data_IF_181729937955
#
_entry.id   IF_181729937955
#
_cell.length_a   1.000
_cell.length_b   1.000
_cell.length_c   1.000
_cell.angle_alpha   90.00
_cell.angle_beta   90.00
_cell.angle_gamma   90.00
#
_symmetry.space_group_name_H-M   'P 1'
#
loop_
_entity.id
_entity.type
_entity.pdbx_description
1 polymer ?
#
# COMPACT_ATOMS: atom_id res chain seq x y z
N UNK A 1 6.32 -19.68 18.21
CA UNK A 1 5.25 -19.97 17.99
C UNK A 1 4.06 -19.33 17.41
N UNK A 2 3.40 -19.12 16.35
CA UNK A 2 2.38 -18.57 16.06
C UNK A 2 1.56 -17.92 16.53
N UNK A 3 1.30 -17.10 17.01
CA UNK A 3 -0.28 -16.15 17.77
C UNK A 3 -1.77 -16.46 16.94
N UNK A 4 -2.41 -17.66 17.86
CA UNK A 4 -3.44 -17.93 16.99
C UNK A 4 -4.53 -17.18 17.39
N UNK A 5 -5.35 -16.71 15.78
CA UNK A 5 -6.32 -16.01 16.07
C UNK A 5 -7.66 -16.08 16.33
N UNK A 6 -8.03 -15.50 16.96
CA UNK A 6 -9.32 -15.53 17.91
C UNK A 6 -10.64 -15.51 16.81
N UNK A 7 -11.70 -16.18 17.18
CA UNK A 7 -12.46 -16.08 16.20
C UNK A 7 -13.44 -15.41 15.40
N UNK A 8 -13.68 -13.98 16.17
CA UNK A 8 -13.89 -12.70 15.67
C UNK A 8 -12.91 -12.36 14.44
N UNK A 9 -11.71 -12.85 14.61
CA UNK A 9 -10.40 -11.81 13.61
C UNK A 9 -10.81 -12.73 11.98
N UNK A 10 -10.78 -14.61 12.74
CA UNK A 10 -10.90 -15.61 11.93
C UNK A 10 -12.03 -15.13 11.10
N UNK A 11 -13.22 -14.62 11.35
CA UNK A 11 -14.79 -14.32 10.69
C UNK A 11 -14.25 -13.13 9.74
N UNK A 12 -13.87 -12.44 10.44
CA UNK A 12 -13.75 -10.79 9.69
C UNK A 12 -12.68 -10.86 8.36
N UNK A 13 -11.71 -12.18 8.38
CA UNK A 13 -10.93 -12.11 7.63
C UNK A 13 -11.68 -12.83 6.52
N UNK A 14 -13.01 -13.67 7.04
CA UNK A 14 -13.10 -14.69 5.95
C UNK A 14 -14.17 -13.87 5.15
N UNK A 15 -14.93 -12.93 5.55
CA UNK A 15 -15.98 -11.68 4.67
C UNK A 15 -15.18 -10.89 4.54
N UNK A 16 -13.84 -10.49 4.97
CA UNK A 16 -12.67 -9.89 3.60
C UNK A 16 -12.47 -10.26 2.79
N UNK A 17 -12.17 -11.72 2.61
CA UNK A 17 -11.75 -12.30 1.46
C UNK A 17 -13.33 -12.55 0.68
N UNK A 18 -14.21 -12.73 1.03
CA UNK A 18 -15.30 -13.14 0.65
C UNK A 18 -15.85 -11.42 -0.54
N UNK A 19 -15.42 -10.60 0.23
CA UNK A 19 -15.94 -9.55 -0.33
C UNK A 19 -14.84 -9.16 -1.48
N UNK A 20 -13.67 -9.50 -1.58
CA UNK A 20 -12.82 -9.55 -2.15
C UNK A 20 -13.06 -10.28 -3.77
N UNK A 21 -13.26 -11.57 -3.17
CA UNK A 21 -13.74 -12.58 -4.09
C UNK A 21 -14.58 -12.32 -5.33
N UNK A 22 -15.75 -11.38 -4.77
CA UNK A 22 -16.95 -10.65 -4.97
C UNK A 22 -16.60 -9.45 -6.07
N UNK A 23 -15.19 -9.14 -5.88
CA UNK A 23 -15.05 -7.36 -6.38
C UNK A 23 -14.57 -7.68 -7.49
N UNK A 24 -13.76 -8.97 -7.42
CA UNK A 24 -13.02 -9.31 -8.87
C UNK A 24 -14.19 -9.66 -9.76
N UNK A 25 -15.21 -10.22 -9.59
CA UNK A 25 -16.13 -10.74 -10.81
C UNK A 25 -17.14 -9.35 -10.70
N UNK A 26 -17.85 -9.28 -9.56
CA UNK A 26 -18.86 -8.23 -10.10
C UNK A 26 -18.54 -6.45 -10.30
N UNK A 27 -17.40 -6.22 -9.57
CA UNK A 27 -17.12 -5.04 -9.33
C UNK A 27 -17.32 -4.66 -7.90
N UNK A 28 -16.50 -3.40 -6.82
CA UNK A 28 -16.62 -2.82 -5.30
C UNK A 28 -18.21 -3.08 -5.12
N UNK A 29 -19.22 -2.02 -5.81
CA UNK A 29 -20.05 -1.67 -5.10
C UNK A 29 -21.24 -3.01 -5.24
N UNK A 30 -21.35 -4.06 -6.24
CA UNK A 30 -22.07 -5.22 -6.38
C UNK A 30 -21.70 -6.04 -4.72
N UNK A 31 -20.48 -6.34 -4.88
CA UNK A 31 -19.85 -6.86 -3.88
C UNK A 31 -19.90 -6.84 -2.34
N UNK A 32 -20.12 -5.29 -2.24
CA UNK A 32 -20.50 -5.05 -1.26
C UNK A 32 -21.83 -5.20 -0.53
N UNK A 33 -22.69 -4.96 -1.57
CA UNK A 33 -24.01 -5.26 -1.65
C UNK A 33 -24.68 -6.51 -1.14
N UNK A 34 -23.79 -7.61 -1.99
CA UNK A 34 -23.70 -9.07 -1.72
C UNK A 34 -23.19 -9.20 -0.03
N UNK A 35 -22.14 -8.21 -0.03
CA UNK A 35 -21.74 -8.96 1.51
C UNK A 35 -22.15 -8.70 2.76
N UNK A 36 -22.82 -7.14 2.53
CA UNK A 36 -22.93 -6.37 4.14
C UNK A 36 -24.88 -6.08 3.48
N UNK A 37 -25.82 -6.61 2.65
CA UNK A 37 -27.25 -6.31 2.54
C UNK A 37 -26.88 -4.74 2.24
N UNK A 38 -28.20 -4.83 1.80
CA UNK A 38 -28.56 -3.37 1.00
C UNK A 38 -28.61 -2.10 1.95
N UNK A 39 -28.99 -2.02 3.42
CA UNK A 39 -28.96 -1.33 4.43
C UNK A 39 -27.86 -0.23 4.18
N UNK A 40 -26.46 -0.31 3.62
CA UNK A 40 -25.13 -0.01 3.81
C UNK A 40 -25.12 0.48 2.12
N UNK A 41 -24.84 1.75 2.36
CA UNK A 41 -24.40 2.10 0.87
C UNK A 41 -23.30 1.73 0.78
N UNK A 42 -22.61 1.33 -0.49
CA UNK A 42 -20.99 1.21 -0.44
C UNK A 42 -20.58 2.83 -1.06
N UNK A 43 -19.86 3.29 -0.55
CA UNK A 43 -19.06 4.69 -1.03
C UNK A 43 -17.67 4.42 -1.89
N UNK A 44 -17.89 4.42 -2.85
CA UNK A 44 -16.80 4.50 -3.65
C UNK A 44 -16.21 5.71 -4.20
N UNK A 45 -15.22 6.10 -3.36
CA UNK A 45 -14.15 7.01 -3.18
C UNK A 45 -13.19 6.77 -4.58
N UNK A 46 -13.30 5.62 -4.78
CA UNK A 46 -11.34 4.66 -5.55
C UNK A 46 -11.97 5.20 -7.01
N UNK A 47 -12.96 4.86 -7.48
CA UNK A 47 -13.54 4.79 -8.69
C UNK A 47 -13.40 3.64 -9.45
N UNK A 48 -14.22 2.50 -8.01
CA UNK A 48 -14.63 1.02 -8.80
C UNK A 48 -13.23 0.78 -8.08
N UNK A 49 -12.18 1.01 -7.86
CA UNK A 49 -11.15 0.38 -6.60
C UNK A 49 -11.66 -0.35 -5.45
N UNK A 50 -11.97 -1.82 -5.69
CA UNK A 50 -12.65 -1.77 -4.07
C UNK A 50 -11.57 -1.14 -2.71
N UNK A 51 -12.64 -0.73 -1.73
CA UNK A 51 -11.79 -0.68 -0.27
C UNK A 51 -13.01 -0.29 0.52
N UNK A 52 -12.43 -1.36 1.37
CA UNK A 52 -13.47 -1.31 2.70
C UNK A 52 -12.73 -1.38 4.04
N UNK A 53 -13.19 -0.94 5.03
CA UNK A 53 -12.72 -0.80 6.59
C UNK A 53 -13.70 -2.34 7.29
N UNK A 54 -13.30 -3.07 8.04
CA UNK A 54 -13.04 -3.84 9.06
C UNK A 54 -13.21 -2.98 10.37
N UNK A 55 -14.30 -3.08 11.06
CA UNK A 55 -15.27 -2.70 12.46
C UNK A 55 -13.97 -3.67 13.36
N UNK A 56 -13.16 -3.47 13.88
CA UNK A 56 -12.73 -4.26 15.07
C UNK A 56 -12.74 -3.38 16.68
N UNK A 57 -13.02 -3.70 17.26
CA UNK A 57 -13.00 -3.30 18.61
C UNK A 57 -11.76 -2.56 19.60
N UNK A 58 -11.37 -1.89 19.96
CA UNK A 58 -10.26 -1.57 20.18
C UNK A 58 -9.70 -2.28 21.39
N UNK A 59 -8.23 -2.52 21.29
CA UNK A 59 -7.51 -3.96 22.06
C UNK A 59 -7.89 -5.35 20.96
N UNK A 60 -8.58 -5.45 19.83
CA UNK A 60 -8.64 -6.03 19.04
C UNK A 60 -7.50 -6.68 17.95
N UNK A 61 -6.28 -6.34 18.34
CA UNK A 61 -4.84 -6.60 17.64
C UNK A 61 -5.23 -6.16 15.79
N UNK A 62 -5.57 -4.93 15.78
CA UNK A 62 -6.10 -4.49 14.34
C UNK A 62 -5.01 -4.97 13.54
N UNK A 63 -3.82 -4.53 14.19
CA UNK A 63 -2.29 -4.35 13.25
C UNK A 63 -2.35 -6.08 13.00
N UNK A 64 -2.41 -7.02 13.64
CA UNK A 64 -2.01 -8.52 13.17
C UNK A 64 -3.08 -8.74 12.47
N UNK A 65 -4.29 -8.62 12.56
CA UNK A 65 -5.38 -8.73 11.12
C UNK A 65 -4.88 -8.07 10.12
N UNK A 66 -4.58 -7.09 9.93
CA UNK A 66 -4.17 -6.33 8.70
C UNK A 66 -3.02 -7.05 8.39
N UNK A 67 -2.05 -7.84 8.90
CA UNK A 67 -0.78 -8.64 8.97
C UNK A 67 -1.44 -9.97 7.79
N UNK A 68 -2.69 -10.39 8.76
CA UNK A 68 -3.44 -11.91 7.96
C UNK A 68 -4.05 -11.62 6.94
N UNK A 69 -4.48 -10.15 6.56
CA UNK A 69 -5.16 -10.05 5.50
C UNK A 69 -4.59 -9.56 4.24
N UNK A 70 -3.56 -9.48 4.50
CA UNK A 70 -2.70 -8.89 2.80
C UNK A 70 -2.69 -10.43 2.17
N UNK A 71 -2.22 -11.37 2.18
CA UNK A 71 -2.33 -12.97 1.86
C UNK A 71 -3.58 -13.38 1.03
N UNK A 72 -4.76 -12.87 1.92
CA UNK A 72 -6.07 -12.73 1.27
C UNK A 72 -6.43 -12.12 0.33
N UNK A 73 -6.22 -10.78 0.40
CA UNK A 73 -6.26 -9.97 -0.33
C UNK A 73 -5.65 -10.43 -2.31
N UNK A 74 -4.20 -10.59 -1.90
CA UNK A 74 -3.15 -10.71 -2.86
C UNK A 74 -3.89 -12.55 -3.73
N UNK A 75 -4.15 -13.20 -3.09
CA UNK A 75 -5.45 -14.20 -3.44
C UNK A 75 -6.64 -13.86 -4.11
N UNK A 76 -7.64 -13.48 -3.20
CA UNK A 76 -8.65 -13.42 -4.05
C UNK A 76 -9.08 -12.33 -4.39
N UNK A 77 -7.93 -11.15 -4.86
CA UNK A 77 -8.81 -10.22 -5.93
C UNK A 77 -7.54 -9.76 -6.69
N UNK A 78 -6.18 -9.65 -6.54
CA UNK A 78 -5.13 -9.12 -6.94
C UNK A 78 -4.20 -10.41 -7.78
N UNK A 79 -4.78 -11.63 -7.64
CA UNK A 79 -4.09 -12.78 -8.02
C UNK A 79 -2.68 -12.76 -8.30
N UNK A 80 -1.91 -12.79 -7.09
CA UNK A 80 -0.65 -12.42 -7.12
C UNK A 80 0.33 -12.91 -5.92
N UNK A 81 1.39 -14.07 -6.14
CA UNK A 81 2.13 -14.25 -4.75
C UNK A 81 3.27 -13.71 -4.20
N UNK A 82 3.48 -12.48 -4.92
CA UNK A 82 4.47 -11.67 -4.52
C UNK A 82 3.75 -10.03 -4.53
N UNK A 83 3.33 -9.90 -3.37
CA UNK A 83 2.31 -8.29 -3.94
C UNK A 83 3.04 -7.32 -2.71
N UNK A 84 3.13 -6.10 -3.71
CA UNK A 84 3.78 -4.92 -2.58
C UNK A 84 2.50 -4.53 -2.10
N UNK A 85 3.08 -3.81 -0.83
CA UNK A 85 1.43 -3.21 0.39
C UNK A 85 2.46 -2.26 0.85
N UNK A 86 1.34 -1.12 0.44
CA UNK A 86 1.47 0.02 0.98
C UNK A 86 1.29 0.55 2.16
N UNK A 87 1.44 0.20 3.52
CA UNK A 87 1.22 0.08 4.84
C UNK A 87 0.87 1.96 5.11
N UNK A 88 -0.05 2.70 5.62
CA UNK A 88 -0.50 3.55 6.07
C UNK A 88 -0.77 3.43 7.09
N UNK A 89 0.24 4.41 8.01
CA UNK A 89 0.06 4.58 9.75
C UNK A 89 -0.34 5.95 9.57
N UNK A 90 -1.15 6.66 10.95
CA UNK A 90 -1.42 8.09 11.21
C UNK A 90 -0.48 9.16 11.75
N UNK A 91 0.97 8.00 12.55
CA UNK A 91 2.15 8.94 13.18
C UNK A 91 3.34 8.30 12.75
N UNK A 92 4.71 8.83 12.82
CA UNK A 92 5.66 8.81 12.77
C UNK A 92 6.19 7.40 14.02
N UNK A 93 5.67 7.24 14.86
CA UNK A 93 5.90 6.59 16.06
C UNK A 93 5.45 5.04 15.97
N UNK A 94 3.43 5.48 15.14
CA UNK A 94 3.22 4.46 15.36
C UNK A 94 4.14 3.51 13.70
N UNK A 95 4.63 4.25 12.90
CA UNK A 95 5.46 3.99 11.67
C UNK A 95 6.64 3.27 11.96
N UNK A 96 7.31 3.45 13.18
CA UNK A 96 8.74 3.10 13.98
C UNK A 96 8.40 1.50 14.49
N UNK A 97 7.06 1.97 15.29
CA UNK A 97 6.82 0.43 16.21
C UNK A 97 6.12 -0.89 14.93
N UNK A 98 5.43 -0.22 13.78
CA UNK A 98 4.58 -1.21 12.97
C UNK A 98 5.63 -1.67 12.06
N UNK A 99 7.12 -0.88 11.71
CA UNK A 99 8.54 -1.65 11.20
C UNK A 99 9.20 -2.68 11.61
N UNK A 100 9.59 -2.17 13.08
CA UNK A 100 10.21 -2.98 14.33
C UNK A 100 9.20 -4.40 14.61
N UNK A 101 8.09 -4.67 14.39
CA UNK A 101 7.13 -5.28 14.43
C UNK A 101 7.64 -6.42 13.59
N UNK A 102 7.10 -6.04 12.10
CA UNK A 102 7.15 -6.40 10.79
C UNK A 102 8.40 -6.98 10.73
N UNK A 103 9.59 -6.34 10.93
CA UNK A 103 10.87 -6.75 10.79
C UNK A 103 11.24 -8.24 11.80
N UNK A 104 10.71 -7.68 13.05
CA UNK A 104 11.25 -8.84 13.74
C UNK A 104 10.56 -10.28 13.62
N UNK A 105 11.48 -12.14 12.97
CA UNK A 105 10.87 -12.27 12.93
C UNK A 105 10.31 -13.78 13.52
N UNK A 106 10.09 -12.96 15.15
CA UNK A 106 9.85 -13.73 16.08
C UNK A 106 7.91 -13.27 16.26
N UNK A 107 7.78 -12.12 16.15
CA UNK A 107 7.14 -11.00 16.63
C UNK A 107 5.46 -11.99 15.72
N UNK A 108 4.41 -11.68 16.19
CA UNK A 108 3.40 -12.33 15.80
C UNK A 108 2.87 -11.77 14.46
N UNK A 109 3.31 -10.43 14.13
CA UNK A 109 2.49 -9.78 12.80
C UNK A 109 3.30 -10.68 11.61
N UNK A 110 5.13 -10.57 11.45
CA UNK A 110 5.98 -10.97 10.81
C UNK A 110 5.66 -12.42 11.01
N UNK A 111 5.33 -13.65 11.73
CA UNK A 111 4.89 -14.87 11.40
C UNK A 111 3.58 -15.09 10.50
N UNK A 112 2.74 -14.09 11.23
CA UNK A 112 1.17 -13.73 9.97
C UNK A 112 1.67 -13.75 8.68
N UNK A 113 3.03 -13.64 8.22
CA UNK A 113 3.29 -12.65 6.78
C UNK A 113 4.02 -14.22 6.55
N UNK A 114 4.87 -14.53 7.39
CA UNK A 114 5.90 -15.73 6.92
C UNK A 114 4.87 -16.89 6.78
N UNK A 115 3.88 -17.13 7.29
CA UNK A 115 3.10 -19.00 7.47
C UNK A 115 2.46 -18.90 5.65
N UNK A 116 2.59 -17.72 5.17
CA UNK A 116 2.28 -17.73 3.40
C UNK A 116 2.97 -17.84 3.03
N UNK A 117 4.37 -16.76 2.94
CA UNK A 117 5.53 -15.86 2.39
C UNK A 117 7.07 -17.00 2.08
N UNK A 118 6.37 -17.89 3.27
CA UNK A 118 8.09 -18.09 3.81
C UNK A 118 9.16 -16.98 3.65
N UNK A 119 10.12 -17.39 3.99
CA UNK A 119 11.51 -16.17 3.97
C UNK A 119 11.10 -14.88 2.77
N UNK A 120 10.62 -15.14 1.53
CA UNK A 120 10.32 -14.38 0.79
C UNK A 120 9.66 -13.27 0.99
N UNK A 121 10.07 -12.02 2.36
CA UNK A 121 9.06 -11.17 2.62
C UNK A 121 10.53 -10.35 2.70
N UNK A 122 9.96 -8.37 2.12
CA UNK A 122 11.08 -7.60 2.27
C UNK A 122 9.79 -6.83 2.71
N UNK A 123 10.58 -5.89 4.29
CA UNK A 123 9.83 -5.16 5.23
C UNK A 123 10.71 -3.92 4.92
N UNK A 124 9.96 -2.72 4.98
CA UNK A 124 10.87 -1.64 4.17
C UNK A 124 10.14 -0.28 4.68
N UNK A 125 10.77 1.00 5.08
CA UNK A 125 9.87 2.19 4.86
C UNK A 125 10.30 2.89 3.58
N UNK A 126 10.13 3.92 3.73
CA UNK A 126 10.37 4.82 2.00
C UNK A 126 11.92 4.98 1.93
N UNK A 127 12.70 5.30 2.85
CA UNK A 127 14.46 5.06 2.75
C UNK A 127 14.72 4.03 2.64
N UNK A 128 14.22 2.79 3.52
CA UNK A 128 14.46 1.53 2.58
C UNK A 128 14.19 0.98 1.35
N UNK A 129 13.00 1.90 0.70
CA UNK A 129 12.72 1.51 -0.56
C UNK A 129 14.03 1.53 -1.59
N UNK A 130 14.82 2.13 -1.84
CA UNK A 130 16.13 2.73 -2.41
C UNK A 130 17.01 1.27 -2.12
N UNK A 131 17.18 0.52 -1.25
CA UNK A 131 17.34 -1.25 -1.39
C UNK A 131 17.12 -2.11 -1.90
N UNK A 132 15.72 -1.59 -2.25
CA UNK A 132 14.94 -2.86 -3.27
C UNK A 132 15.59 -3.32 -4.46
N UNK A 133 15.71 -4.11 -4.41
CA UNK A 133 16.52 -4.56 -6.42
C UNK A 133 14.93 -4.54 -6.92
N UNK A 134 15.41 -4.53 -8.08
CA UNK A 134 14.15 -4.57 -8.84
C UNK A 134 13.92 -5.71 -9.15
N UNK A 135 14.85 -6.74 -8.63
CA UNK A 135 14.63 -8.36 -9.33
C UNK A 135 13.83 -8.87 -8.04
N UNK A 136 13.61 -8.14 -6.88
CA UNK A 136 12.41 -8.38 -5.49
C UNK A 136 11.35 -8.38 -5.78
N UNK A 137 10.90 -7.51 -6.58
CA UNK A 137 9.74 -7.50 -7.11
C UNK A 137 9.27 -8.19 -8.04
N UNK A 138 8.02 -9.06 -7.86
CA UNK A 138 7.57 -10.55 -8.50
C UNK A 138 8.03 -11.78 -7.66
N UNK A 139 8.91 -11.25 -6.73
CA UNK A 139 9.48 -12.41 -6.23
C UNK A 139 9.24 -12.91 -4.91
N UNK A 140 9.20 -11.51 -4.27
CA UNK A 140 9.00 -11.57 -2.75
C UNK A 140 7.78 -10.79 -2.44
N UNK A 141 6.68 -10.95 -1.04
CA UNK A 141 5.85 -10.00 -0.30
C UNK A 141 6.40 -8.82 -0.18
N UNK A 142 6.45 -7.45 -0.34
CA UNK A 142 6.96 -6.17 -0.49
C UNK A 142 5.78 -5.64 0.85
N UNK A 143 6.39 -5.19 1.63
CA UNK A 143 5.73 -4.27 3.07
C UNK A 143 6.40 -2.93 3.21
N UNK A 144 5.71 -1.85 2.47
CA UNK A 144 6.67 -0.47 2.75
C UNK A 144 5.64 0.14 3.73
N UNK A 145 5.95 0.71 5.12
CA UNK A 145 5.22 1.36 5.89
C UNK A 145 5.80 2.79 6.02
N UNK A 146 4.53 3.39 6.18
CA UNK A 146 4.91 5.34 6.00
C UNK A 146 3.87 5.98 6.72
N UNK A 147 3.79 6.75 6.78
CA UNK A 147 2.95 7.89 7.18
C UNK A 147 1.96 8.33 5.96
N UNK A 148 0.71 8.30 6.51
CA UNK A 148 -0.36 9.17 5.79
C UNK A 148 0.48 10.51 4.79
N UNK A 149 0.56 11.37 6.04
CA UNK A 149 1.67 12.89 5.89
C UNK A 149 2.71 12.56 4.63
N UNK A 150 3.14 11.49 4.28
CA UNK A 150 4.24 11.56 3.16
C UNK A 150 3.33 11.84 1.64
N UNK A 151 2.14 11.51 1.86
CA UNK A 151 1.62 12.23 0.08
C UNK A 151 0.31 13.45 0.28
N UNK A 152 1.15 14.55 1.48
CA UNK A 152 0.36 15.53 1.79
C UNK A 152 1.36 16.92 0.85
N UNK A 153 0.29 17.13 -0.35
CA UNK A 153 1.13 18.22 -1.00
C UNK A 153 1.34 19.36 -0.30
N UNK A 154 2.73 19.68 0.49
CA UNK A 154 2.82 20.71 0.75
C UNK A 154 4.08 21.29 -0.07
N UNK A 155 3.67 22.88 -0.94
CA UNK A 155 4.50 22.93 -1.80
C UNK A 155 6.32 23.45 -0.90
N UNK A 156 5.87 24.08 0.01
CA UNK A 156 6.44 24.55 0.65
C UNK A 156 7.93 24.01 1.67
N UNK A 157 7.50 22.64 1.91
CA UNK A 157 8.20 21.42 2.58
C UNK A 157 9.14 20.50 1.34
N UNK A 158 9.13 21.07 0.45
CA UNK A 158 9.00 19.97 -0.94
C UNK A 158 10.71 19.58 -1.19
N UNK A 159 11.24 18.89 -0.39
CA UNK A 159 12.66 18.60 -1.19
C UNK A 159 13.16 16.90 -0.46
N UNK A 160 12.89 16.86 0.44
CA UNK A 160 13.67 15.65 0.80
C UNK A 160 12.56 14.13 1.54
N UNK A 161 10.80 14.49 1.69
CA UNK A 161 9.79 13.74 2.14
C UNK A 161 8.55 13.67 1.16
N UNK A 162 8.51 14.05 0.12
CA UNK A 162 7.64 14.53 -0.56
C UNK A 162 7.19 12.85 -1.63
N UNK A 163 6.57 12.42 -1.52
CA UNK A 163 6.20 11.07 -2.64
C UNK A 163 6.07 11.61 -3.93
N UNK A 164 5.99 12.77 -4.04
CA UNK A 164 5.56 13.01 -5.33
C UNK A 164 7.05 13.68 -5.97
N UNK A 165 8.46 14.24 -5.34
CA UNK A 165 9.26 14.23 -5.71
C UNK A 165 10.02 13.70 -6.77
N UNK A 166 10.90 13.95 -7.67
CA UNK A 166 11.92 13.19 -8.32
C UNK A 166 13.10 12.18 -7.30
N UNK A 167 13.47 11.06 -7.07
CA UNK A 167 13.97 10.19 -6.62
C UNK A 167 15.00 9.46 -7.96
N UNK A 168 16.20 9.94 -8.04
CA UNK A 168 16.86 8.99 -9.13
C UNK A 168 17.24 7.62 -7.88
N UNK A 169 17.04 7.67 -6.66
CA UNK A 169 17.21 5.54 -6.24
C UNK A 169 16.28 5.07 -7.08
N UNK A 170 15.56 5.53 -7.55
CA UNK A 170 13.94 4.57 -8.14
C UNK A 170 14.25 4.45 -9.75
N UNK A 171 15.12 5.02 -10.32
CA UNK A 171 15.30 5.13 -11.73
C UNK A 171 15.09 3.43 -11.94
N UNK A 172 15.87 2.76 -11.57
CA UNK A 172 15.70 0.95 -12.00
C UNK A 172 13.99 0.49 -11.99
N UNK A 173 13.36 1.07 -11.69
CA UNK A 173 12.10 0.37 -11.59
C UNK A 173 11.57 0.90 -12.84
N UNK A 174 11.99 1.49 -13.24
CA UNK A 174 11.94 2.77 -14.50
C UNK A 174 12.28 2.65 -15.76
N UNK A 175 13.14 1.89 -15.86
CA UNK A 175 13.51 1.42 -17.02
C UNK A 175 13.25 0.45 -18.27
N UNK A 176 12.17 -0.07 -18.08
CA UNK A 176 11.38 -0.50 -19.11
C UNK A 176 9.71 -0.63 -18.84
N UNK A 177 9.73 1.15 -19.50
CA UNK A 177 8.04 0.96 -18.59
C UNK A 177 7.69 0.72 -20.46
N UNK A 178 6.25 0.07 -20.89
CA UNK A 178 5.77 0.70 -22.21
C UNK A 178 4.97 1.74 -22.07
N UNK A 179 4.56 2.10 -23.44
CA UNK A 179 4.46 3.42 -23.62
C UNK A 179 2.61 3.37 -22.89
N UNK A 180 2.03 2.80 -22.45
CA UNK A 180 0.36 2.39 -22.16
C UNK A 180 0.79 2.57 -20.52
N UNK A 181 2.57 2.29 -19.91
CA UNK A 181 2.24 2.33 -18.20
C UNK A 181 2.96 4.51 -18.25
N UNK A 182 3.57 4.72 -19.38
CA UNK A 182 4.05 6.01 -19.30
C UNK A 182 3.31 6.82 -19.04
N UNK A 183 2.14 6.41 -20.04
CA UNK A 183 1.23 7.63 -19.97
C UNK A 183 0.03 7.83 -19.01
N UNK A 184 -0.35 7.07 -17.92
CA UNK A 184 -0.78 7.61 -17.11
C UNK A 184 0.26 7.86 -15.38
N UNK A 185 1.27 8.38 -15.50
CA UNK A 185 2.30 8.63 -14.77
C UNK A 185 2.71 9.92 -14.61
N UNK A 186 3.05 10.64 -13.66
CA UNK A 186 3.24 12.30 -13.29
C UNK A 186 4.67 12.22 -14.44
N UNK A 187 4.77 13.74 -14.91
CA UNK A 187 6.26 13.66 -15.57
C UNK A 187 6.40 14.94 -14.80
N UNK A 188 7.93 15.54 -15.23
CA UNK A 188 8.74 16.32 -15.04
C UNK A 188 8.30 17.61 -15.59
N UNK A 189 7.59 18.85 -14.59
CA UNK A 189 7.12 19.86 -15.16
C UNK A 189 8.10 21.17 -15.19
N UNK A 190 7.81 22.18 -15.59
CA UNK A 190 8.78 23.48 -15.66
C UNK A 190 8.07 23.92 -13.93
N UNK A 191 6.63 23.43 -13.34
CA UNK A 191 6.82 23.81 -11.55
C UNK A 191 7.38 22.77 -10.84
N UNK A 192 8.05 21.28 -11.46
CA UNK A 192 8.87 20.73 -10.99
C UNK A 192 9.77 21.33 -10.65
N UNK A 193 10.98 21.69 -11.23
CA UNK A 193 12.35 22.35 -11.52
C UNK A 193 12.06 23.58 -10.53
N UNK A 194 11.27 24.49 -10.19
CA UNK A 194 11.33 25.69 -9.03
C UNK A 194 11.96 24.37 -7.83
N UNK A 195 11.35 23.63 -7.51
CA UNK A 195 11.63 22.91 -6.43
C UNK A 195 12.32 21.50 -6.73
N UNK A 196 13.01 21.19 -7.42
CA UNK A 196 13.78 20.58 -7.76
C UNK A 196 15.37 21.18 -8.74
N UNK A 197 16.08 21.42 -8.44
CA UNK A 197 17.03 22.41 -9.06
C UNK A 197 18.20 21.51 -9.91
N UNK A 198 18.06 20.25 -9.28
CA UNK A 198 19.37 19.27 -10.14
C UNK A 198 18.25 18.26 -11.30
N UNK A 199 17.45 18.82 -11.75
CA UNK A 199 16.38 18.96 -12.92
C UNK A 199 16.70 19.98 -13.95
N UNK A 200 16.29 19.41 -15.32
CA UNK A 200 16.44 20.63 -16.23
C UNK A 200 15.64 21.18 -17.10
N UNK A 201 15.47 21.91 -17.56
CA UNK A 201 14.30 21.81 -18.85
C UNK A 201 14.52 20.65 -19.95
N UNK A 202 15.60 20.31 -19.90
CA UNK A 202 15.60 18.85 -20.70
C UNK A 202 14.92 18.00 -20.07
N UNK A 203 14.57 17.96 -19.34
CA UNK A 203 13.94 17.01 -18.49
C UNK A 203 12.08 16.92 -18.53
N UNK A 204 11.94 18.02 -18.97
CA UNK A 204 10.35 18.41 -19.14
C UNK A 204 10.02 17.21 -19.81
N UNK A 205 9.16 16.40 -19.74
CA UNK A 205 8.11 15.57 -20.08
C UNK A 205 8.28 14.42 -20.12
N UNK A 206 9.73 13.76 -19.51
CA UNK A 206 9.78 12.77 -18.96
C UNK A 206 8.82 12.17 -17.78
N UNK A 207 8.93 10.61 -17.72
CA UNK A 207 8.59 9.75 -16.42
C UNK A 207 9.17 10.69 -15.61
N UNK A 208 8.33 11.07 -14.30
CA UNK A 208 9.04 11.45 -12.56
C UNK A 208 9.51 10.41 -12.29
N UNK A 209 10.80 9.79 -11.97
CA UNK A 209 10.97 8.92 -10.57
C UNK A 209 10.45 8.81 -9.66
N UNK A 210 9.26 8.89 -9.41
CA UNK A 210 9.15 9.36 -7.86
C UNK A 210 7.77 7.81 -7.29
N UNK A 211 7.90 7.97 -5.69
CA UNK A 211 7.07 7.01 -5.06
C UNK A 211 5.73 6.61 -5.48
N UNK A 212 5.16 7.76 -6.26
CA UNK A 212 4.01 8.02 -6.40
C UNK A 212 3.97 7.29 -8.00
N UNK A 213 4.74 7.39 -8.66
CA UNK A 213 4.35 6.52 -9.74
C UNK A 213 5.42 5.08 -10.01
N UNK A 214 6.04 5.04 -8.71
CA UNK A 214 6.52 3.59 -8.42
C UNK A 214 4.85 2.79 -7.69
N UNK A 215 3.86 3.38 -6.99
CA UNK A 215 2.54 2.84 -6.86
C UNK A 215 1.82 3.01 -7.80
N UNK A 216 1.87 3.65 -9.04
CA UNK A 216 1.03 3.88 -10.04
C UNK A 216 1.27 2.58 -11.03
N UNK A 217 2.95 2.38 -11.16
CA UNK A 217 3.52 1.23 -11.78
C UNK A 217 3.27 -0.31 -11.21
N UNK A 218 2.97 -0.12 -9.95
CA UNK A 218 2.96 -1.52 -9.05
C UNK A 218 1.95 -1.78 -8.69
N UNK A 219 0.44 -1.05 -8.58
CA UNK A 219 -0.92 -1.40 -8.05
C UNK A 219 -0.66 -1.91 -6.47
N UNK A 220 -0.20 -1.66 -5.38
CA UNK A 220 -0.21 -1.79 -4.75
C UNK A 220 -1.15 -2.12 -3.83
N UNK A 221 -1.25 -3.31 -2.71
CA UNK A 221 -2.64 -3.64 -1.82
C UNK A 221 -2.25 -2.04 -0.72
N UNK A 222 -2.96 -1.31 -0.46
CA UNK A 222 -3.18 -0.62 0.55
C UNK A 222 -4.04 -0.93 1.60
N UNK A 223 -2.93 -1.04 3.07
CA UNK A 223 -3.80 -1.37 4.30
C UNK A 223 -3.48 0.39 4.92
N UNK A 224 -4.41 0.84 5.31
CA UNK A 224 -4.72 1.49 6.31
C UNK A 224 -4.74 1.43 7.52
N UNK A 225 -3.63 1.72 8.73
CA UNK A 225 -4.26 1.34 10.20
C UNK A 225 -4.69 2.16 10.86
N UNK A 226 -5.21 2.22 11.55
CA UNK A 226 -6.26 3.20 12.32
C UNK A 226 -7.33 3.96 11.78
N UNK A 227 -7.32 3.75 10.30
CA UNK A 227 -8.63 3.92 9.93
C UNK A 227 -9.24 5.43 10.02
N UNK A 228 -9.93 4.84 11.03
CA UNK A 228 -11.05 5.89 11.87
C UNK A 228 -10.77 7.42 12.30
N UNK A 229 -9.39 7.65 12.74
CA UNK A 229 -8.13 8.83 12.48
C UNK A 229 -7.90 9.24 11.20
N UNK A 230 -8.57 8.80 9.64
CA UNK A 230 -8.44 8.96 8.95
C UNK A 230 -9.81 9.55 7.91
N UNK A 231 -10.63 9.90 8.94
CA UNK A 231 -12.00 10.14 8.53
C UNK A 231 -12.09 11.65 7.88
N UNK A 232 -11.34 12.15 8.19
CA UNK A 232 -11.03 13.94 7.83
C UNK A 232 -10.82 14.07 5.95
N UNK A 233 -11.78 14.03 5.35
CA UNK A 233 -11.47 14.53 4.07
C UNK A 233 -13.79 14.26 3.54
N UNK A 234 -14.04 15.59 3.49
CA UNK A 234 -15.35 15.82 2.72
C UNK A 234 -14.47 16.55 1.13
#
# INVERSE_FOLDING_TARGET
MSLKLKQYQIDSLKALEQFFTFAASLGAAKAFKRCVGENIAYNDRLEGIPSVCLRVPTGGCKTLLAAHSIPKVAQSYVNTESPIVLWLVPTDMIRQQTLAALANVNHPYRQALQGYYGDRIKICDIEGLQSLNKHDVGQSCIVIVTTIQIFNIDKEKTYQRNAYAFDESLSEHFTQLTPQQAESMDKVTADTLQYQPFLTEKDIGRVKHSLVNFFNLHRPIIVVDEAHKNRGGK
#
